data_IF_699380317624
#
_entry.id   IF_699380317624
#
_cell.length_a   1.000
_cell.length_b   1.000
_cell.length_c   1.000
_cell.angle_alpha   90.00
_cell.angle_beta   90.00
_cell.angle_gamma   90.00
#
_symmetry.space_group_name_H-M   'P 1'
#
loop_
_entity.id
_entity.type
_entity.pdbx_description
1 polymer ?
#
# COMPACT_ATOMS: atom_id res chain seq x y z
N UNK A 1 32.96 -13.01 0.20
CA UNK A 1 31.75 -13.56 0.98
C UNK A 1 31.27 -12.33 2.27
N UNK A 2 32.11 -11.18 2.99
CA UNK A 2 31.74 -10.47 4.07
C UNK A 2 30.83 -9.97 3.27
N UNK A 3 31.03 -8.91 2.36
CA UNK A 3 30.37 -7.84 1.80
C UNK A 3 28.65 -8.14 1.05
N UNK A 4 28.87 -9.79 1.32
CA UNK A 4 27.06 -10.40 0.84
C UNK A 4 26.57 -10.27 1.67
N UNK A 5 27.10 -10.82 2.91
CA UNK A 5 26.68 -10.74 4.55
C UNK A 5 25.65 -9.44 4.58
N UNK A 6 26.43 -8.77 4.78
CA UNK A 6 25.86 -7.42 5.26
C UNK A 6 24.96 -7.09 4.59
N UNK A 7 24.83 -6.89 3.05
CA UNK A 7 23.80 -6.43 2.09
C UNK A 7 22.60 -7.51 2.44
N UNK A 8 22.56 -8.78 2.35
CA UNK A 8 21.55 -9.51 3.02
C UNK A 8 20.98 -9.49 4.57
N UNK A 9 21.61 -8.46 4.94
CA UNK A 9 20.95 -8.23 6.59
C UNK A 9 20.43 -6.97 6.56
N UNK A 10 21.16 -5.79 5.37
CA UNK A 10 20.00 -5.11 5.34
C UNK A 10 18.53 -5.45 4.42
N UNK A 11 19.09 -6.14 3.72
CA UNK A 11 17.53 -6.42 2.98
C UNK A 11 16.76 -7.06 3.53
N UNK A 12 17.10 -8.05 4.94
CA UNK A 12 16.07 -8.76 5.64
C UNK A 12 15.22 -7.60 6.72
N UNK A 13 16.41 -6.88 6.83
CA UNK A 13 15.80 -5.47 7.71
C UNK A 13 14.87 -4.14 6.89
N UNK A 14 15.32 -4.17 5.52
CA UNK A 14 14.48 -3.43 5.06
C UNK A 14 12.90 -4.27 4.90
N UNK A 15 13.00 -5.77 4.15
CA UNK A 15 11.74 -6.20 3.87
C UNK A 15 11.25 -6.62 5.00
N UNK A 16 11.71 -6.79 6.38
CA UNK A 16 11.18 -6.44 7.25
C UNK A 16 9.80 -5.50 7.69
N UNK A 17 9.68 -4.34 6.64
CA UNK A 17 8.90 -3.38 7.27
C UNK A 17 7.60 -3.64 5.72
N UNK A 18 6.55 -4.02 6.04
CA UNK A 18 5.26 -4.32 5.22
C UNK A 18 4.57 -3.28 4.74
N UNK A 19 5.31 -2.79 3.14
CA UNK A 19 4.58 -2.11 2.87
C UNK A 19 4.37 -2.20 1.52
N UNK A 20 3.88 -1.53 0.48
CA UNK A 20 3.29 -1.70 -0.77
C UNK A 20 4.23 -1.00 -1.80
N UNK A 21 4.91 -1.57 -2.40
CA UNK A 21 6.11 -1.06 -3.87
C UNK A 21 5.34 0.21 -4.53
N UNK A 22 4.33 1.06 -4.05
CA UNK A 22 3.95 2.00 -4.95
C UNK A 22 4.78 3.09 -4.83
N UNK A 23 4.89 3.69 -6.15
CA UNK A 23 5.61 4.99 -6.57
C UNK A 23 4.76 6.11 -6.66
N UNK A 24 3.34 6.07 -6.65
CA UNK A 24 2.29 7.13 -6.13
C UNK A 24 2.51 7.70 -7.78
N UNK A 25 2.78 7.42 -8.82
CA UNK A 25 2.53 7.57 -10.43
C UNK A 25 0.67 7.84 -10.67
N UNK A 26 -0.11 7.75 -10.01
CA UNK A 26 -1.67 8.03 -10.42
C UNK A 26 -1.73 7.26 -11.45
N UNK A 27 -1.23 6.37 -12.26
CA UNK A 27 -1.86 5.68 -13.76
C UNK A 27 -3.04 4.84 -13.32
N UNK A 28 -3.35 4.59 -12.10
CA UNK A 28 -4.86 3.47 -11.61
C UNK A 28 -5.37 4.14 -11.14
N UNK A 29 -5.85 5.60 -11.58
CA UNK A 29 -6.71 6.88 -10.82
C UNK A 29 -8.71 6.29 -11.56
N UNK A 30 -8.28 5.33 -12.78
CA UNK A 30 -9.41 5.39 -13.55
C UNK A 30 -10.25 4.01 -12.74
N UNK A 31 -10.40 4.19 -11.51
CA UNK A 31 -11.14 3.10 -11.06
C UNK A 31 -12.72 3.82 -10.49
N UNK A 32 -13.43 2.45 -11.07
CA UNK A 32 -14.60 2.32 -11.28
C UNK A 32 -15.95 2.90 -10.62
N UNK A 33 -14.99 2.02 -8.92
CA UNK A 33 -15.54 2.05 -7.74
C UNK A 33 -14.97 3.62 -7.15
N UNK A 34 -13.92 4.89 -7.51
CA UNK A 34 -13.63 5.80 -7.12
C UNK A 34 -12.25 5.33 -5.71
N UNK A 35 -11.74 4.30 -6.15
CA UNK A 35 -10.96 4.35 -4.85
C UNK A 35 -9.98 5.21 -4.98
N UNK A 36 -8.99 6.13 -4.17
CA UNK A 36 -7.81 6.72 -4.41
C UNK A 36 -6.81 6.14 -4.07
N UNK A 37 -6.19 4.76 -5.21
CA UNK A 37 -5.32 3.62 -4.95
C UNK A 37 -4.15 4.23 -4.31
N UNK A 38 -3.56 5.37 -4.62
CA UNK A 38 -2.06 5.78 -4.12
C UNK A 38 -2.10 6.40 -3.50
N UNK A 39 -3.01 7.15 -2.85
CA UNK A 39 -3.44 8.03 -1.53
C UNK A 39 -3.73 6.29 0.16
N UNK A 40 -4.25 5.58 -0.74
CA UNK A 40 -4.61 4.34 0.31
C UNK A 40 -2.78 3.80 0.12
N UNK A 41 -2.30 3.66 -0.70
CA UNK A 41 -0.84 3.13 -0.37
C UNK A 41 0.23 3.50 -0.15
N UNK A 42 -0.21 5.03 -0.50
CA UNK A 42 0.67 5.94 0.38
C UNK A 42 0.54 6.64 2.09
N UNK A 43 -1.10 6.16 2.71
CA UNK A 43 -0.89 6.34 3.81
C UNK A 43 -0.50 4.85 4.86
N UNK A 44 -0.94 4.15 3.66
CA UNK A 44 -0.51 1.92 4.38
C UNK A 44 0.94 2.63 4.28
N UNK A 45 1.72 2.64 3.82
CA UNK A 45 3.36 2.91 3.62
C UNK A 45 3.68 4.04 4.54
N UNK A 46 2.84 5.09 5.32
CA UNK A 46 3.07 5.89 5.97
C UNK A 46 3.86 4.79 7.51
N UNK A 47 3.99 3.60 7.25
CA UNK A 47 4.45 3.00 8.40
C UNK A 47 6.01 2.96 8.41
N UNK A 48 5.99 2.86 7.42
CA UNK A 48 7.83 2.51 6.70
C UNK A 48 9.12 3.74 7.73
N UNK A 49 8.00 4.84 8.46
CA UNK A 49 9.39 5.56 8.86
C UNK A 49 8.52 5.40 10.70
N UNK A 50 8.36 4.05 10.89
CA UNK A 50 8.45 3.85 12.51
C UNK A 50 6.93 3.78 12.70
N UNK A 51 5.93 5.15 12.49
CA UNK A 51 4.88 5.29 12.82
C UNK A 51 3.73 3.91 13.13
N UNK A 52 3.00 4.39 14.39
CA UNK A 52 2.16 3.11 15.23
C UNK A 52 1.10 3.01 14.32
N UNK A 53 0.20 1.68 14.23
CA UNK A 53 -0.78 1.17 14.10
C UNK A 53 -1.87 2.48 13.71
N UNK A 54 -1.49 3.47 14.72
CA UNK A 54 -3.48 4.85 15.20
C UNK A 54 -2.55 5.32 14.28
N UNK A 55 -1.16 6.01 14.02
CA UNK A 55 -0.86 6.88 13.27
C UNK A 55 -0.95 6.90 11.62
N UNK A 56 -1.00 5.57 11.23
CA UNK A 56 -1.23 5.09 10.01
C UNK A 56 -2.80 4.95 10.00
N UNK A 57 -3.31 4.57 10.90
CA UNK A 57 -4.89 4.49 10.37
C UNK A 57 -5.18 5.92 10.78
N UNK A 58 -5.39 7.14 11.25
CA UNK A 58 -5.63 8.37 11.48
C UNK A 58 -5.26 9.16 10.08
N UNK A 59 -4.15 8.48 9.59
CA UNK A 59 -3.75 9.43 7.68
C UNK A 59 -5.05 8.35 7.12
N UNK A 60 -4.93 7.49 6.73
CA UNK A 60 -5.86 6.71 6.45
C UNK A 60 -7.19 6.82 6.52
N UNK A 61 -7.58 7.43 7.85
CA UNK A 61 -8.84 8.36 7.58
C UNK A 61 -9.37 9.72 6.93
N UNK A 62 -8.01 10.17 6.96
CA UNK A 62 -8.10 11.37 5.60
C UNK A 62 -8.69 10.96 4.57
N UNK A 63 -8.41 10.35 3.61
CA UNK A 63 -8.83 10.03 2.75
C UNK A 63 -10.59 9.94 2.82
N UNK A 64 -11.51 10.29 2.00
CA UNK A 64 -12.58 9.98 2.17
C UNK A 64 -13.16 8.94 1.54
N UNK A 65 -14.33 8.38 2.81
CA UNK A 65 -14.55 6.77 3.00
C UNK A 65 -15.24 6.01 1.36
N UNK A 66 -15.56 7.24 0.61
CA UNK A 66 -16.11 6.33 -0.40
C UNK A 66 -14.58 5.96 -1.43
N UNK A 67 -13.49 6.53 -1.54
CA UNK A 67 -11.73 6.36 -1.81
C UNK A 67 -11.49 5.29 -1.34
N UNK A 68 -11.82 4.90 -0.77
CA UNK A 68 -10.65 3.66 0.90
C UNK A 68 -10.90 2.61 0.28
N UNK A 69 -9.73 1.73 0.48
CA UNK A 69 -9.85 0.38 0.20
C UNK A 69 -10.64 -0.68 -0.09
N UNK A 70 -11.58 -0.55 1.34
CA UNK A 70 -13.33 -1.05 1.20
C UNK A 70 -13.71 -1.08 -0.16
N UNK A 71 -14.29 0.17 -0.70
CA UNK A 71 -14.74 0.50 -1.67
C UNK A 71 -14.24 -0.15 -3.09
N UNK A 72 -12.95 -0.77 -2.89
CA UNK A 72 -12.57 -2.03 -4.30
C UNK A 72 -13.22 -3.13 -4.33
N UNK A 73 -13.48 -3.43 -5.55
CA UNK A 73 -15.07 -4.02 -6.12
C UNK A 73 -13.94 -5.23 -7.03
N UNK A 74 -12.62 -5.36 -6.68
CA UNK A 74 -11.90 -5.86 -7.65
C UNK A 74 -11.70 -6.10 -8.70
N UNK A 75 -11.90 -5.38 -9.77
CA UNK A 75 -12.67 -4.92 -11.20
C UNK A 75 -10.90 -5.02 -11.96
N UNK A 76 -10.06 -5.14 -11.57
CA UNK A 76 -8.70 -5.27 -12.12
C UNK A 76 -8.19 -4.15 -12.98
N UNK A 77 -9.41 -3.12 -13.38
CA UNK A 77 -8.88 -2.27 -14.29
C UNK A 77 -7.25 -1.53 -14.36
N UNK A 78 -6.76 -1.25 -12.98
CA UNK A 78 -5.63 -0.73 -12.72
C UNK A 78 -4.89 -1.35 -12.96
N UNK A 79 -4.74 -2.49 -12.58
CA UNK A 79 -3.46 -3.67 -12.84
C UNK A 79 -2.91 -3.48 -14.06
N UNK A 80 -2.85 -3.08 -15.16
CA UNK A 80 -2.80 -3.01 -16.14
C UNK A 80 -2.16 -1.78 -16.47
N UNK A 81 -2.47 -0.59 -15.56
CA UNK A 81 -1.91 0.62 -16.01
C UNK A 81 -0.98 0.67 -14.65
N UNK A 82 -0.56 -0.62 -13.74
CA UNK A 82 0.71 -0.45 -12.96
C UNK A 82 1.78 -0.52 -13.80
N UNK A 83 3.07 0.37 -13.90
CA UNK A 83 4.43 0.01 -13.99
C UNK A 83 4.77 -0.28 -12.76
N UNK A 84 5.00 -1.11 -12.14
CA UNK A 84 5.25 -1.68 -10.87
C UNK A 84 4.90 -2.96 -10.66
N UNK A 85 3.21 -3.60 -11.62
CA UNK A 85 2.91 -4.42 -11.66
C UNK A 85 2.59 -4.97 -10.29
N UNK A 86 1.98 -4.20 -9.92
CA UNK A 86 1.10 -4.70 -8.40
C UNK A 86 0.37 -5.27 -8.60
N UNK A 87 -0.10 -6.20 -7.95
CA UNK A 87 -1.67 -6.72 -7.48
C UNK A 87 -2.64 -6.12 -6.75
N UNK A 88 -3.30 -4.46 -7.35
CA UNK A 88 -3.30 -3.61 -6.54
C UNK A 88 -4.90 -3.88 -5.78
N UNK A 89 -5.94 -4.91 -6.11
CA UNK A 89 -6.77 -5.42 -5.86
C UNK A 89 -6.13 -6.06 -4.24
N UNK A 90 -5.64 -6.80 -4.56
CA UNK A 90 -5.20 -8.16 -3.53
C UNK A 90 -4.82 -7.25 -2.65
N UNK A 91 -3.55 -6.34 -2.64
CA UNK A 91 -2.31 -4.86 -1.89
C UNK A 91 -3.83 -4.13 -1.01
N UNK A 92 -5.13 -3.88 -1.90
CA UNK A 92 -6.35 -3.25 -0.88
C UNK A 92 -6.58 -3.77 0.45
N UNK A 93 -7.28 -5.51 -0.45
CA UNK A 93 -7.14 -6.26 1.24
C UNK A 93 -6.87 -6.47 2.12
N UNK A 94 -5.88 -6.17 1.38
CA UNK A 94 -4.70 -6.47 2.76
C UNK A 94 -4.43 -5.36 3.44
N UNK A 95 -4.41 -4.17 2.90
CA UNK A 95 -4.55 -2.78 3.49
C UNK A 95 -5.35 -2.55 4.38
N UNK A 96 -6.87 -2.70 3.92
CA UNK A 96 -8.09 -2.96 4.72
C UNK A 96 -8.24 -3.94 5.70
N UNK A 97 -7.23 -5.08 5.76
CA UNK A 97 -7.47 -5.98 6.47
C UNK A 97 -6.44 -5.73 7.96
N UNK A 98 -5.30 -5.13 7.91
CA UNK A 98 -4.66 -4.34 8.69
C UNK A 98 -5.11 -3.23 9.27
N UNK A 99 -5.66 -2.45 8.14
CA UNK A 99 -5.96 -1.12 8.76
C UNK A 99 -7.27 -1.35 10.26
N UNK A 100 -7.93 -2.48 9.86
CA UNK A 100 -9.21 -2.36 10.74
C UNK A 100 -9.17 -3.57 11.68
N UNK A 101 -7.79 -4.57 11.73
CA UNK A 101 -7.40 -5.06 12.20
C UNK A 101 -7.68 -4.84 13.92
N UNK A 102 -8.44 -5.69 15.14
CA UNK A 102 -8.14 -4.54 16.16
C UNK A 102 -6.95 -4.59 17.47
#
# INVERSE_FOLDING_TARGET
>A
EKESAVIDDALRELNAIPTVPCTGCRYCMDCPAGVDIPAVFAAYNYRASHHTTAQVRKKYEEIPAGARADACVSCRACCNKCPQSIDIPAELARVKEEIYAK
#
